data_IF_199483087156
#
_entry.id   IF_199483087156
#
_cell.length_a   1.000
_cell.length_b   1.000
_cell.length_c   1.000
_cell.angle_alpha   90.00
_cell.angle_beta   90.00
_cell.angle_gamma   90.00
#
_symmetry.space_group_name_H-M   'P 1'
#
loop_
_entity.id
_entity.type
_entity.pdbx_description
1 polymer ?
#
# COMPACT_ATOMS: atom_id res chain seq x y z
N UNK A 1 31.46 -6.49 2.01
CA UNK A 1 30.55 -6.92 0.91
C UNK A 1 30.28 -5.68 -0.34
N UNK A 2 29.98 -6.36 -1.87
CA UNK A 2 29.85 -4.97 -2.49
C UNK A 2 29.01 -4.54 -2.49
N UNK A 3 28.44 -2.93 -2.40
CA UNK A 3 27.47 -2.45 -2.07
C UNK A 3 26.55 -2.87 -3.22
N UNK A 4 25.21 -3.52 -2.59
CA UNK A 4 24.00 -3.92 -3.75
C UNK A 4 23.34 -2.77 -4.96
N UNK A 5 23.78 -1.38 -4.09
CA UNK A 5 23.08 -0.14 -4.90
C UNK A 5 24.34 0.24 -6.09
N UNK A 6 25.88 -0.13 -6.18
CA UNK A 6 26.32 0.34 -7.24
C UNK A 6 26.41 -0.59 -8.65
N UNK A 7 25.91 0.19 -9.74
CA UNK A 7 25.52 -0.52 -11.29
C UNK A 7 26.39 -1.72 -11.76
N UNK A 8 27.82 -1.53 -11.48
CA UNK A 8 28.95 -2.79 -11.60
C UNK A 8 28.37 -4.42 -10.93
N UNK A 9 28.17 -3.64 -9.42
CA UNK A 9 27.42 -4.98 -8.72
C UNK A 9 26.14 -5.25 -9.32
N UNK A 10 24.90 -4.55 -9.56
CA UNK A 10 24.02 -5.33 -10.29
C UNK A 10 24.10 -5.78 -11.33
N UNK A 11 25.02 -5.95 -12.51
CA UNK A 11 25.47 -6.19 -13.82
C UNK A 11 26.08 -7.32 -13.81
N UNK A 12 26.99 -7.23 -12.76
CA UNK A 12 28.04 -8.84 -12.06
C UNK A 12 26.62 -9.91 -11.98
N UNK A 13 26.15 -9.62 -10.87
CA UNK A 13 24.79 -10.47 -10.20
C UNK A 13 23.84 -10.94 -11.25
N UNK A 14 23.57 -9.81 -12.24
CA UNK A 14 22.67 -10.38 -13.35
C UNK A 14 23.77 -11.24 -14.56
N UNK A 15 24.49 -10.56 -14.92
CA UNK A 15 25.06 -11.85 -15.59
C UNK A 15 25.58 -12.86 -14.75
N UNK A 16 25.68 -12.83 -13.70
CA UNK A 16 26.16 -14.44 -13.04
C UNK A 16 25.42 -15.39 -12.93
N UNK A 17 23.81 -14.71 -12.61
CA UNK A 17 22.79 -15.74 -12.56
C UNK A 17 21.60 -15.73 -13.72
N UNK A 18 22.15 -15.31 -14.79
CA UNK A 18 21.52 -15.20 -15.55
C UNK A 18 20.33 -14.70 -15.94
N UNK A 19 20.21 -13.79 -14.56
CA UNK A 19 19.07 -12.82 -14.41
C UNK A 19 18.56 -11.77 -15.51
N UNK A 20 17.73 -11.75 -16.50
CA UNK A 20 17.13 -9.86 -17.02
C UNK A 20 16.52 -9.72 -16.46
N UNK A 21 15.80 -8.68 -16.42
CA UNK A 21 14.76 -7.78 -15.42
C UNK A 21 13.59 -7.68 -16.33
N UNK A 22 12.74 -7.76 -15.61
CA UNK A 22 11.41 -8.35 -16.12
C UNK A 22 10.75 -7.18 -15.95
N UNK A 23 10.17 -6.87 -17.45
CA UNK A 23 8.98 -5.41 -17.55
C UNK A 23 7.85 -5.90 -16.75
N UNK A 24 7.41 -7.08 -17.24
CA UNK A 24 6.12 -7.91 -16.83
C UNK A 24 6.37 -7.54 -15.15
N UNK A 25 6.80 -8.06 -14.30
CA UNK A 25 7.19 -7.66 -12.96
C UNK A 25 7.39 -6.33 -12.00
N UNK A 26 7.73 -5.10 -13.16
CA UNK A 26 7.89 -4.12 -12.74
C UNK A 26 9.58 -3.73 -12.66
N UNK A 27 10.12 -4.46 -12.68
CA UNK A 27 11.69 -4.10 -11.55
C UNK A 27 12.30 -3.35 -11.87
N UNK A 28 12.47 -2.68 -10.90
CA UNK A 28 12.90 -1.35 -11.06
C UNK A 28 14.34 -1.61 -9.85
N UNK A 29 15.80 -1.38 -9.78
CA UNK A 29 16.74 -2.01 -8.65
C UNK A 29 16.80 -0.33 -8.38
N UNK A 30 17.36 -0.01 -6.96
CA UNK A 30 16.92 0.99 -6.25
C UNK A 30 19.26 1.24 -6.84
N UNK A 31 19.69 2.18 -7.06
CA UNK A 31 20.85 2.84 -7.32
C UNK A 31 21.31 3.56 -6.43
N UNK A 32 20.89 4.46 -5.49
CA UNK A 32 20.86 5.41 -5.13
C UNK A 32 20.79 4.86 -3.46
N UNK A 33 22.17 5.03 -3.12
CA UNK A 33 22.93 4.16 -1.79
C UNK A 33 21.93 5.24 -0.32
N UNK A 34 21.28 6.59 -0.48
CA UNK A 34 20.44 7.21 0.44
C UNK A 34 19.15 6.75 0.92
N UNK A 35 18.61 6.16 -0.37
CA UNK A 35 16.73 5.90 -0.11
C UNK A 35 16.32 4.69 0.84
N UNK A 36 17.08 3.35 0.85
CA UNK A 36 16.41 2.51 1.09
C UNK A 36 17.00 2.53 3.41
N UNK A 37 17.94 3.13 3.43
CA UNK A 37 18.02 4.08 4.70
C UNK A 37 17.12 4.44 5.62
N UNK A 38 16.16 5.32 4.50
CA UNK A 38 15.36 6.70 4.90
C UNK A 38 14.14 5.86 4.83
N UNK A 39 13.78 5.24 4.03
CA UNK A 39 12.71 3.80 4.13
C UNK A 39 12.30 3.14 5.73
N UNK A 40 13.92 2.24 5.68
CA UNK A 40 13.83 1.77 6.99
C UNK A 40 13.76 2.56 8.15
N UNK A 41 14.38 3.56 8.40
CA UNK A 41 13.96 4.90 9.29
C UNK A 41 12.35 5.38 9.69
N UNK A 42 12.27 5.79 8.35
CA UNK A 42 10.70 6.18 8.09
C UNK A 42 9.87 4.90 8.72
N UNK A 43 9.93 3.58 8.89
CA UNK A 43 9.07 2.62 9.09
C UNK A 43 9.23 2.52 10.65
N UNK A 44 10.45 3.02 11.24
CA UNK A 44 10.45 3.28 12.92
C UNK A 44 10.90 1.64 13.45
N UNK A 45 11.72 0.73 12.42
CA UNK A 45 11.74 -0.50 13.21
C UNK A 45 13.14 -0.22 13.62
N UNK A 46 13.64 -1.14 14.99
CA UNK A 46 14.40 -1.38 15.72
C UNK A 46 14.57 -2.28 16.37
N UNK A 47 15.57 -2.44 17.38
CA UNK A 47 15.51 -4.08 18.23
C UNK A 47 13.76 -3.73 18.58
N UNK A 48 13.39 -5.46 18.63
CA UNK A 48 12.10 -6.29 19.07
C UNK A 48 11.03 -5.91 17.77
N UNK A 49 11.73 -5.39 16.58
CA UNK A 49 10.45 -5.59 15.85
C UNK A 49 10.76 -6.61 14.69
N UNK A 50 9.72 -6.95 14.11
CA UNK A 50 9.39 -7.57 12.72
C UNK A 50 9.48 -6.39 11.65
N UNK A 51 10.20 -7.26 10.62
CA UNK A 51 9.83 -6.21 9.11
C UNK A 51 9.43 -7.44 7.79
N UNK A 52 7.79 -6.96 7.66
CA UNK A 52 7.63 -7.72 6.44
C UNK A 52 7.98 -7.03 5.26
N UNK A 53 8.74 -7.92 4.04
CA UNK A 53 9.17 -6.93 2.90
C UNK A 53 8.32 -7.75 2.04
N UNK A 54 7.92 -6.92 0.80
CA UNK A 54 7.31 -7.01 -0.34
C UNK A 54 8.11 -6.82 -1.73
N UNK A 55 8.43 -7.73 -2.55
CA UNK A 55 9.22 -7.58 -3.62
C UNK A 55 10.92 -7.27 -3.22
N UNK A 56 11.51 -8.03 -2.45
CA UNK A 56 13.01 -8.03 -2.07
C UNK A 56 14.03 -7.57 -3.06
N UNK A 57 13.35 -7.80 -4.53
CA UNK A 57 14.63 -8.05 -5.37
C UNK A 57 15.76 -8.43 -5.06
N UNK A 58 16.63 -8.06 -5.46
CA UNK A 58 18.72 -7.92 -4.90
C UNK A 58 18.54 -7.85 -3.63
N UNK A 59 17.75 -7.51 -2.83
CA UNK A 59 18.00 -7.24 -1.62
C UNK A 59 18.41 -5.89 -0.81
N UNK A 60 18.27 -4.87 -1.48
CA UNK A 60 19.03 -3.56 -1.13
C UNK A 60 17.71 -3.04 -0.06
N UNK A 61 16.90 -2.88 -0.16
CA UNK A 61 16.01 -2.66 1.15
C UNK A 61 16.15 -3.76 2.20
N UNK A 62 15.82 -4.79 1.83
CA UNK A 62 16.27 -6.04 2.86
C UNK A 62 17.43 -5.90 3.69
N UNK A 63 18.34 -5.50 2.96
CA UNK A 63 19.54 -5.58 3.76
C UNK A 63 19.79 -4.45 4.82
N UNK A 64 18.69 -3.09 4.57
CA UNK A 64 18.66 -1.98 5.63
C UNK A 64 17.41 -2.46 6.72
N UNK A 65 16.52 -3.21 6.46
CA UNK A 65 16.05 -3.84 7.59
C UNK A 65 16.43 -5.23 7.98
N UNK A 66 16.95 -5.81 7.83
CA UNK A 66 18.03 -7.14 8.70
C UNK A 66 19.12 -6.30 9.47
N UNK A 67 19.22 -4.96 9.41
CA UNK A 67 20.29 -4.03 9.95
C UNK A 67 19.57 -3.77 11.31
N UNK A 68 18.27 -3.42 11.61
CA UNK A 68 17.51 -2.84 11.97
C UNK A 68 16.56 -3.90 12.96
N UNK A 69 15.77 -4.63 12.22
CA UNK A 69 14.76 -5.70 13.00
C UNK A 69 15.41 -6.88 13.51
N UNK A 70 14.96 -7.35 14.39
CA UNK A 70 15.11 -8.90 14.98
C UNK A 70 14.85 -9.50 14.00
N UNK A 71 13.61 -9.94 13.33
CA UNK A 71 13.64 -10.84 11.90
C UNK A 71 12.99 -9.83 10.38
N UNK A 72 13.26 -10.44 9.42
CA UNK A 72 13.00 -10.28 8.49
C UNK A 72 12.34 -10.97 7.52
N UNK A 73 11.20 -10.74 7.56
CA UNK A 73 10.47 -12.36 6.26
C UNK A 73 10.46 -10.92 4.63
N UNK A 74 10.82 -11.79 3.78
CA UNK A 74 10.59 -11.00 2.94
C UNK A 74 9.66 -12.20 1.94
N UNK A 75 8.51 -11.82 1.03
CA UNK A 75 7.37 -12.09 0.25
C UNK A 75 8.23 -11.81 -1.25
N UNK A 76 8.18 -13.46 -1.89
CA UNK A 76 8.78 -12.74 -3.63
C UNK A 76 8.04 -13.60 -4.70
N UNK A 77 7.45 -13.25 -5.82
CA UNK A 77 6.85 -14.17 -6.60
C UNK A 77 8.03 -14.64 -8.10
N UNK A 78 9.13 -14.12 -8.25
CA UNK A 78 10.05 -14.34 -8.82
C UNK A 78 10.72 -15.31 -8.90
N UNK A 79 10.64 -16.42 -9.43
CA UNK A 79 11.19 -17.67 -9.04
C UNK A 79 12.70 -17.85 -9.15
N UNK A 80 13.33 -16.45 -10.19
CA UNK A 80 14.59 -16.53 -10.78
C UNK A 80 15.64 -15.56 -9.58
N UNK A 81 14.58 -15.32 -8.67
CA UNK A 81 15.36 -14.02 -6.93
C UNK A 81 16.00 -15.19 -6.55
N UNK A 82 15.53 -16.13 -6.13
CA UNK A 82 16.10 -17.12 -4.84
C UNK A 82 17.13 -16.90 -4.54
N UNK A 83 18.06 -17.57 -5.87
CA UNK A 83 19.49 -18.21 -5.72
C UNK A 83 20.24 -17.00 -5.42
N UNK A 84 20.17 -16.07 -6.00
CA UNK A 84 20.81 -14.27 -5.96
C UNK A 84 20.50 -13.71 -4.44
N UNK A 85 19.07 -13.96 -3.99
CA UNK A 85 19.18 -13.78 -2.29
C UNK A 85 19.59 -14.32 -1.89
N UNK A 86 20.08 -15.97 -1.81
CA UNK A 86 21.33 -16.56 -0.93
C UNK A 86 22.66 -15.99 -0.63
N UNK A 87 22.94 -15.45 -2.31
CA UNK A 87 24.01 -14.56 -2.01
C UNK A 87 24.40 -13.50 -1.11
N UNK A 88 23.26 -12.27 -1.88
CA UNK A 88 23.03 -11.28 -1.65
C UNK A 88 22.78 -11.00 0.20
N UNK A 89 22.28 -11.77 0.69
CA UNK A 89 21.49 -12.08 2.05
C UNK A 89 22.53 -12.97 2.72
N UNK A 90 23.27 -14.04 2.46
CA UNK A 90 24.65 -14.54 3.18
C UNK A 90 24.78 -14.02 4.42
N UNK A 91 25.26 -13.04 5.01
CA UNK A 91 25.66 -12.17 5.88
C UNK A 91 24.43 -11.69 7.27
N UNK A 92 23.24 -12.57 6.91
CA UNK A 92 22.19 -11.80 7.38
C UNK A 92 21.35 -13.37 8.00
N UNK A 93 21.48 -13.70 9.23
CA UNK A 93 20.75 -14.71 9.75
C UNK A 93 19.30 -14.68 10.44
N UNK A 94 18.91 -13.78 10.14
CA UNK A 94 17.58 -12.71 10.74
C UNK A 94 16.64 -12.52 9.19
N UNK A 95 17.13 -13.52 8.12
CA UNK A 95 16.38 -12.83 7.21
C UNK A 95 15.47 -14.53 6.67
N UNK A 96 14.57 -14.61 6.19
CA UNK A 96 13.56 -15.63 5.67
C UNK A 96 12.93 -14.75 4.21
N UNK A 97 13.53 -15.66 3.25
CA UNK A 97 12.34 -15.31 1.90
C UNK A 97 11.29 -16.59 1.79
N UNK A 98 10.25 -16.03 1.60
CA UNK A 98 9.09 -16.40 1.28
C UNK A 98 8.98 -16.41 -0.34
N UNK A 99 8.60 -17.58 -1.50
CA UNK A 99 8.82 -17.59 -2.39
C UNK A 99 7.23 -18.07 -2.47
N UNK A 100 6.56 -16.36 -2.55
CA UNK A 100 4.67 -16.63 -3.23
C UNK A 100 4.58 -15.59 -3.62
N UNK A 101 2.87 -15.45 -4.15
CA UNK A 101 2.41 -14.21 -4.47
C UNK A 101 1.93 -13.41 -2.77
N UNK A 102 1.99 -12.09 -2.62
CA UNK A 102 1.85 -11.51 -2.06
C UNK A 102 -0.04 -11.49 -1.70
N UNK A 103 -0.48 -11.57 -3.01
CA UNK A 103 -2.12 -11.54 -2.82
C UNK A 103 -2.57 -13.02 -2.66
N UNK A 104 -1.87 -13.77 -2.57
CA UNK A 104 -2.18 -15.31 -2.43
C UNK A 104 -1.92 -15.81 -1.02
N UNK A 105 -0.52 -15.50 -0.30
CA UNK A 105 0.30 -15.92 1.07
C UNK A 105 -1.02 -16.10 1.93
N UNK A 106 -1.51 -16.92 2.81
CA UNK A 106 -1.84 -16.64 4.59
C UNK A 106 -1.10 -15.88 4.57
N UNK A 107 -1.60 -14.49 5.00
CA UNK A 107 -0.76 -13.22 5.79
C UNK A 107 -0.91 -13.25 7.50
N UNK A 108 -1.85 -13.79 7.63
CA UNK A 108 -2.37 -13.78 9.17
C UNK A 108 -1.44 -14.97 9.58
N UNK A 109 -1.21 -16.21 9.12
CA UNK A 109 -0.71 -17.11 9.53
C UNK A 109 0.91 -17.11 9.48
N UNK A 110 1.76 -15.85 8.28
CA UNK A 110 2.55 -16.14 8.02
C UNK A 110 3.18 -14.98 9.30
N UNK A 111 2.34 -14.08 9.60
CA UNK A 111 2.68 -12.64 10.53
C UNK A 111 2.71 -13.70 12.05
N UNK A 112 1.81 -14.83 12.46
CA UNK A 112 1.56 -14.84 13.79
C UNK A 112 3.24 -16.06 13.73
N UNK A 113 3.27 -17.20 12.74
CA UNK A 113 4.05 -17.73 12.51
C UNK A 113 5.67 -17.26 12.88
N UNK A 114 5.79 -16.51 11.82
CA UNK A 114 7.30 -15.78 11.96
C UNK A 114 7.83 -14.32 12.58
N UNK A 115 6.72 -14.05 12.95
CA UNK A 115 6.63 -12.95 14.34
C UNK A 115 6.43 -13.14 15.62
N UNK A 116 4.81 -13.97 15.79
CA UNK A 116 4.43 -13.96 17.11
C UNK A 116 4.14 -12.31 17.71
N UNK A 117 4.07 -11.80 18.92
CA UNK A 117 3.75 -10.91 19.48
C UNK A 117 4.38 -10.03 18.78
N UNK A 118 5.53 -9.79 18.14
CA UNK A 118 6.39 -8.80 17.77
C UNK A 118 5.61 -7.67 17.10
N UNK A 119 5.91 -6.09 17.18
CA UNK A 119 5.43 -5.49 16.00
C UNK A 119 6.00 -5.54 15.32
N UNK A 120 5.30 -5.73 13.85
CA UNK A 120 5.65 -5.73 12.10
C UNK A 120 5.36 -4.25 11.91
N UNK A 121 6.43 -4.20 11.14
CA UNK A 121 6.00 -3.20 9.74
C UNK A 121 6.07 -3.76 8.42
N UNK A 122 5.39 -3.35 7.82
CA UNK A 122 5.48 -3.32 6.11
C UNK A 122 6.58 -2.55 5.53
N UNK A 123 7.57 -2.86 4.98
CA UNK A 123 7.97 -2.10 3.98
C UNK A 123 8.25 -2.59 2.68
N UNK A 124 8.41 -2.15 1.27
CA UNK A 124 8.53 -1.99 0.13
C UNK A 124 8.43 -1.38 -0.82
N UNK A 125 9.42 -1.64 -2.21
CA UNK A 125 9.37 -0.67 -3.27
C UNK A 125 8.26 -1.74 -4.01
N UNK A 126 7.13 -0.86 -4.36
CA UNK A 126 6.10 -1.68 -4.47
C UNK A 126 6.41 -1.63 -6.29
N UNK A 127 6.18 -2.67 -7.31
CA UNK A 127 5.69 -2.60 -8.49
C UNK A 127 4.37 -1.78 -8.83
N UNK A 128 4.19 -0.87 -9.24
CA UNK A 128 3.50 0.28 -9.32
C UNK A 128 2.30 -0.20 -10.34
N UNK A 129 1.71 -1.14 -10.90
CA UNK A 129 0.73 -1.99 -11.61
C UNK A 129 0.31 -2.45 -10.61
N UNK A 130 0.72 -2.96 -9.44
CA UNK A 130 -0.20 -3.61 -8.18
C UNK A 130 -0.10 -3.08 -6.74
N UNK A 131 0.27 -1.79 -6.51
CA UNK A 131 0.30 -0.97 -5.72
C UNK A 131 -1.36 -1.27 -4.55
N UNK A 132 -2.23 -1.11 -5.32
CA UNK A 132 -3.60 -0.63 -4.80
C UNK A 132 -4.06 -2.17 -4.27
N UNK A 133 -3.74 -2.74 -5.15
CA UNK A 133 -4.34 -4.98 -4.54
C UNK A 133 -3.65 -4.71 -3.47
N UNK A 134 -2.06 -4.89 -3.21
CA UNK A 134 -1.28 -5.27 -2.11
C UNK A 134 -1.78 -4.35 -1.00
N UNK A 135 -1.57 -3.07 -1.32
CA UNK A 135 -1.74 -1.87 -0.03
C UNK A 135 -3.35 -2.21 0.51
N UNK A 136 -4.40 -2.05 -0.26
CA UNK A 136 -5.86 -2.66 -0.07
C UNK A 136 -5.80 -4.19 0.85
N UNK A 137 -5.29 -5.07 0.40
CA UNK A 137 -5.27 -6.52 1.04
C UNK A 137 -4.77 -6.29 2.60
N UNK A 138 -3.31 -5.87 2.78
CA UNK A 138 -2.56 -5.58 4.20
C UNK A 138 -3.69 -4.51 4.94
N UNK A 139 -4.40 -3.63 4.50
CA UNK A 139 -5.51 -2.86 5.62
C UNK A 139 -6.50 -3.52 6.03
N UNK A 140 -7.32 -4.41 4.98
CA UNK A 140 -8.32 -4.81 4.75
C UNK A 140 -8.98 -6.63 5.75
N UNK A 141 -7.61 -6.78 5.45
CA UNK A 141 -7.32 -7.95 6.40
C UNK A 141 -7.56 -7.65 7.77
N UNK A 142 -7.07 -6.57 8.36
CA UNK A 142 -6.61 -5.73 9.30
C UNK A 142 -5.54 -7.24 10.25
N UNK A 143 -4.83 -6.76 9.70
CA UNK A 143 -3.53 -7.87 10.24
C UNK A 143 -2.78 -6.93 11.46
N UNK A 144 -1.86 -7.99 12.12
CA UNK A 144 -1.07 -7.24 13.37
C UNK A 144 -0.15 -6.59 12.76
N UNK A 145 -0.33 -5.51 12.08
CA UNK A 145 1.10 -4.45 11.48
C UNK A 145 0.64 -3.53 12.22
N UNK A 146 1.84 -2.44 12.38
CA UNK A 146 1.67 -1.34 12.70
C UNK A 146 1.77 0.04 11.99
N UNK A 147 2.60 -0.41 11.12
CA UNK A 147 2.62 0.47 9.65
C UNK A 147 3.22 0.10 8.18
N UNK A 148 3.20 0.17 7.41
CA UNK A 148 3.43 0.16 6.31
C UNK A 148 3.79 1.38 5.73
N UNK A 149 5.21 1.30 5.13
CA UNK A 149 6.18 2.31 4.65
C UNK A 149 6.43 1.57 3.17
N UNK A 150 6.11 2.30 2.46
CA UNK A 150 6.47 1.89 0.71
C UNK A 150 6.38 2.89 0.13
N UNK A 151 7.30 2.82 -1.70
CA UNK A 151 7.86 3.57 -2.20
C UNK A 151 6.75 2.94 -3.07
N UNK A 152 5.80 4.08 -3.71
CA UNK A 152 5.15 3.93 -5.35
C UNK A 152 5.10 5.53 -5.98
N UNK A 153 4.32 5.24 -7.42
CA UNK A 153 4.27 6.30 -7.70
C UNK A 153 3.88 7.84 -7.40
N UNK A 154 4.19 8.70 -7.53
CA UNK A 154 4.15 9.84 -6.84
C UNK A 154 2.85 10.28 -6.70
N UNK A 155 2.10 10.30 -8.31
CA UNK A 155 0.87 10.36 -8.38
C UNK A 155 -0.13 9.51 -7.78
N UNK A 156 0.33 8.16 -7.74
CA UNK A 156 -0.21 7.52 -6.46
C UNK A 156 -0.21 7.81 -5.07
N UNK A 157 0.83 7.84 -4.61
CA UNK A 157 1.07 8.49 -3.32
C UNK A 157 0.43 9.55 -3.23
N UNK A 158 0.50 10.42 -3.77
CA UNK A 158 -0.69 11.92 -3.51
C UNK A 158 -2.18 11.71 -3.56
N UNK A 159 -2.48 10.61 -3.88
CA UNK A 159 -3.86 9.96 -4.38
C UNK A 159 -3.92 9.32 -3.06
N UNK A 160 -3.37 8.61 -2.55
CA UNK A 160 -3.37 7.39 -1.02
C UNK A 160 -3.29 8.40 0.13
N UNK A 161 -2.54 9.24 -0.03
CA UNK A 161 -2.36 10.06 1.17
C UNK A 161 -3.59 11.62 1.01
N UNK A 162 -4.19 11.52 -0.37
CA UNK A 162 -5.13 13.12 0.20
C UNK A 162 -6.30 12.64 0.91
N UNK A 163 -6.56 13.43 1.94
CA UNK A 163 -7.80 13.64 2.89
C UNK A 163 -9.23 13.07 2.21
N UNK A 164 -10.21 12.76 2.65
CA UNK A 164 -11.38 12.70 2.15
C UNK A 164 -11.84 14.07 2.36
N UNK A 165 -12.85 14.55 1.42
CA UNK A 165 -13.58 16.13 1.37
C UNK A 165 -13.04 16.47 0.46
N UNK A 166 -11.03 16.21 -0.18
CA UNK A 166 -10.47 17.09 -0.90
C UNK A 166 -10.39 16.68 -2.57
N UNK A 167 -10.54 17.76 -3.45
CA UNK A 167 -10.19 17.70 -4.64
C UNK A 167 -9.67 16.39 -5.02
N UNK A 168 -8.18 15.62 -4.80
CA UNK A 168 -7.17 15.00 -4.80
C UNK A 168 -7.60 13.84 -4.44
N UNK A 169 -9.29 13.38 -3.63
CA UNK A 169 -9.46 12.42 -3.32
C UNK A 169 -10.11 11.21 -3.91
N UNK A 170 -9.95 10.16 -4.17
CA UNK A 170 -10.29 8.95 -4.45
C UNK A 170 -10.81 7.71 -3.67
N UNK A 171 -11.40 6.76 -4.57
CA UNK A 171 -11.88 6.17 -3.69
C UNK A 171 -11.20 5.00 -3.06
N UNK A 172 -9.59 5.36 -2.96
CA UNK A 172 -8.71 4.58 -2.59
C UNK A 172 -8.46 5.22 -1.02
N UNK A 173 -8.60 6.65 -1.38
CA UNK A 173 -8.12 7.30 -0.59
C UNK A 173 -9.04 7.30 1.11
N UNK A 174 -10.07 7.16 0.49
CA UNK A 174 -10.91 6.78 1.60
C UNK A 174 -10.69 5.61 2.33
N UNK A 175 -10.50 4.50 1.82
CA UNK A 175 -10.12 3.77 2.16
C UNK A 175 -8.93 3.70 2.88
N UNK A 176 -8.05 3.71 2.70
CA UNK A 176 -6.75 4.52 3.64
C UNK A 176 -6.57 5.22 4.44
N UNK A 177 -7.30 6.18 5.01
CA UNK A 177 -7.97 7.21 6.05
C UNK A 177 -9.02 6.29 6.69
N UNK A 178 -9.62 5.07 6.33
CA UNK A 178 -10.69 4.54 7.14
C UNK A 178 -9.83 3.85 8.10
N UNK A 179 -8.57 3.21 7.35
CA UNK A 179 -8.05 2.09 8.19
C UNK A 179 -6.24 2.43 8.72
N UNK A 180 -6.31 3.68 8.07
CA UNK A 180 -4.43 4.07 8.81
C UNK A 180 -4.74 5.92 8.26
N UNK A 181 -3.45 6.55 8.65
CA UNK A 181 -3.30 7.81 8.91
C UNK A 181 -1.84 7.64 8.03
N UNK A 182 -2.42 8.32 6.46
CA UNK A 182 -0.99 8.42 5.53
C UNK A 182 -0.41 9.86 5.91
N UNK A 183 0.78 9.24 5.20
CA UNK A 183 2.03 10.55 5.61
C UNK A 183 2.99 10.42 4.39
N UNK A 184 2.73 11.34 3.03
CA UNK A 184 3.65 11.53 2.39
C UNK A 184 5.27 12.17 2.85
N UNK A 185 6.00 11.33 2.76
CA UNK A 185 7.71 11.45 3.30
C UNK A 185 8.50 12.23 2.42
N UNK A 186 8.95 11.71 1.12
CA UNK A 186 9.74 12.08 0.36
C UNK A 186 9.89 11.95 -1.12
N UNK A 187 10.08 12.75 -2.28
CA UNK A 187 9.62 12.25 -3.34
C UNK A 187 11.35 11.30 -3.87
N UNK A 188 11.10 10.99 -4.87
CA UNK A 188 12.27 9.85 -5.14
C UNK A 188 12.59 10.07 -6.81
N UNK A 189 13.63 10.79 -6.96
CA UNK A 189 13.59 10.68 -8.73
C UNK A 189 14.16 9.92 -9.29
N UNK A 190 13.67 9.82 -10.47
CA UNK A 190 14.05 8.40 -11.08
C UNK A 190 14.97 7.85 -11.60
N UNK A 191 16.31 8.88 -11.70
CA UNK A 191 17.76 8.66 -12.20
C UNK A 191 18.45 7.80 -10.58
N UNK A 192 17.28 7.89 -10.04
CA UNK A 192 17.64 6.97 -8.63
C UNK A 192 17.51 4.49 -8.85
N UNK A 193 16.87 4.50 -9.82
CA UNK A 193 16.82 3.63 -10.50
C UNK A 193 17.14 2.88 -11.69
N UNK A 194 17.70 1.44 -11.70
CA UNK A 194 18.22 1.06 -12.83
C UNK A 194 16.96 -0.36 -13.44
N UNK A 195 16.27 -0.49 -14.25
CA UNK A 195 16.28 0.39 -15.28
C UNK A 195 15.96 1.75 -14.70
N UNK A 196 15.74 2.96 -15.17
CA UNK A 196 14.82 3.94 -14.72
C UNK A 196 13.54 4.03 -14.99
N UNK A 197 12.64 4.56 -14.51
CA UNK A 197 11.25 3.94 -14.50
C UNK A 197 11.00 5.46 -15.23
N UNK A 198 9.82 6.09 -15.79
CA UNK A 198 9.25 7.15 -16.91
C UNK A 198 8.43 8.19 -15.60
N UNK A 199 8.74 7.81 -14.32
CA UNK A 199 7.66 8.50 -13.56
C UNK A 199 8.51 8.82 -12.24
N UNK A 200 8.36 10.02 -11.50
CA UNK A 200 9.05 10.30 -10.24
C UNK A 200 8.05 9.27 -8.85
N UNK A 201 9.27 8.71 -8.20
CA UNK A 201 8.03 7.97 -6.69
C UNK A 201 8.51 8.88 -5.70
N UNK A 202 7.44 8.74 -4.79
CA UNK A 202 6.95 8.77 -3.33
C UNK A 202 7.32 7.79 -2.77
N UNK A 203 7.81 7.97 -1.28
CA UNK A 203 8.00 7.26 0.23
C UNK A 203 6.62 7.85 0.73
N UNK A 204 5.67 6.76 1.21
CA UNK A 204 4.47 7.07 2.07
C UNK A 204 4.67 6.13 3.04
N UNK A 205 3.99 6.76 4.33
CA UNK A 205 3.71 5.62 5.70
C UNK A 205 2.83 6.26 5.89
N UNK A 206 1.86 4.46 5.84
CA UNK A 206 0.55 4.36 6.60
C UNK A 206 0.59 3.85 8.01
N UNK A 207 0.32 4.71 8.84
CA UNK A 207 -0.12 4.36 10.49
C UNK A 207 -1.02 3.89 10.70
N UNK A 208 -1.04 1.82 10.74
CA UNK A 208 -2.64 1.34 10.87
C UNK A 208 -3.01 1.85 12.27
N UNK A 209 -4.87 1.68 11.74
CA UNK A 209 -5.35 2.39 13.04
C UNK A 209 -5.34 1.31 14.40
N UNK A 210 -5.41 1.52 15.53
CA UNK A 210 -6.32 -0.07 16.25
C UNK A 210 -7.62 0.27 15.65
N UNK A 211 -8.38 1.31 15.21
CA UNK A 211 -9.65 1.07 15.59
C UNK A 211 -9.86 2.01 14.18
N UNK A 212 -11.04 1.99 13.35
CA UNK A 212 -11.11 2.51 12.07
C UNK A 212 -11.72 4.50 12.73
N UNK A 213 -11.37 5.02 11.49
CA UNK A 213 -11.59 6.07 11.86
C UNK A 213 -13.09 6.82 12.18
N UNK A 214 -13.86 6.26 11.33
CA UNK A 214 -15.21 6.45 11.48
C UNK A 214 -16.21 4.94 12.14
N UNK A 215 -16.77 5.07 12.93
CA UNK A 215 -17.84 3.73 12.94
C UNK A 215 -19.49 4.10 11.80
N UNK A 216 -18.77 2.45 11.01
CA UNK A 216 -20.05 2.91 10.20
C UNK A 216 -21.61 1.84 10.53
N UNK A 217 -22.53 2.56 9.65
CA UNK A 217 -23.85 2.16 9.94
C UNK A 217 -23.55 0.78 10.34
N UNK A 218 -24.59 -0.37 11.64
CA UNK A 218 -24.84 -1.50 11.85
C UNK A 218 -23.49 -2.41 11.52
N UNK A 219 -21.92 -1.61 11.43
CA UNK A 219 -20.83 -2.34 11.45
C UNK A 219 -20.70 -2.99 9.67
N UNK A 220 -21.48 -2.55 9.06
CA UNK A 220 -21.40 -3.07 7.51
C UNK A 220 -20.45 -2.25 6.72
N UNK A 221 -19.21 -2.66 6.86
CA UNK A 221 -17.71 -2.35 6.26
C UNK A 221 -18.23 -2.53 4.54
N UNK A 222 -18.79 -3.67 4.45
CA UNK A 222 -18.67 -3.82 2.72
C UNK A 222 -19.80 -3.05 1.98
N UNK A 223 -21.05 -2.89 2.53
CA UNK A 223 -21.74 -1.51 2.90
C UNK A 223 -21.25 -0.39 2.07
N UNK A 224 -20.52 0.11 3.53
CA UNK A 224 -19.68 1.38 3.09
C UNK A 224 -18.46 1.62 2.11
N UNK A 225 -17.80 0.67 1.70
CA UNK A 225 -16.72 0.41 0.70
C UNK A 225 -17.91 0.04 -0.85
N UNK A 226 -18.36 -0.19 -0.84
CA UNK A 226 -19.78 -0.72 -2.36
C UNK A 226 -20.26 0.96 -2.36
N UNK A 227 -20.99 1.51 -1.51
CA UNK A 227 -21.46 3.13 -1.48
C UNK A 227 -20.32 3.93 -2.39
N UNK A 228 -19.28 3.50 -1.27
CA UNK A 228 -17.80 5.04 -1.91
C UNK A 228 -17.47 4.22 -3.21
N UNK A 229 -17.36 2.81 -3.73
CA UNK A 229 -16.77 2.59 -5.28
C UNK A 229 -17.84 2.92 -5.85
N UNK A 230 -18.89 3.10 -5.48
CA UNK A 230 -20.21 3.44 -6.67
C UNK A 230 -20.19 5.21 -6.73
N UNK A 231 -20.15 5.89 -5.82
CA UNK A 231 -19.68 6.82 -5.80
C UNK A 231 -18.86 7.81 -6.92
N UNK A 232 -17.16 7.11 -6.96
CA UNK A 232 -16.21 7.30 -7.81
C UNK A 232 -16.66 6.07 -8.90
N UNK A 233 -17.50 5.53 -9.50
CA UNK A 233 -17.33 5.16 -10.81
C UNK A 233 -17.71 5.75 -11.89
N UNK A 234 -17.75 6.88 -11.44
CA UNK A 234 -18.06 7.95 -12.62
C UNK A 234 -17.66 9.58 -12.81
N UNK A 235 -16.10 9.60 -12.64
CA UNK A 235 -15.12 10.93 -12.75
C UNK A 235 -16.26 12.11 -12.57
N UNK A 236 -16.90 12.14 -13.83
CA UNK A 236 -17.65 13.63 -13.87
C UNK A 236 -18.71 14.08 -13.61
N UNK A 237 -19.65 13.00 -12.99
CA UNK A 237 -21.16 12.64 -12.46
C UNK A 237 -21.03 13.23 -10.64
N UNK A 238 -21.92 13.81 -9.96
CA UNK A 238 -22.45 13.98 -9.15
C UNK A 238 -22.31 12.65 -8.28
N UNK A 239 -22.14 12.69 -7.02
CA UNK A 239 -22.58 11.11 -6.20
C UNK A 239 -23.95 10.81 -6.36
N UNK A 240 -24.67 11.36 -6.16
CA UNK A 240 -26.09 11.06 -6.05
C UNK A 240 -26.58 10.55 -7.76
N UNK A 241 -25.75 10.63 -8.81
CA UNK A 241 -25.62 10.12 -10.32
C UNK A 241 -24.77 8.96 -10.34
N UNK A 242 -23.81 8.93 -9.94
CA UNK A 242 -23.11 8.24 -9.69
C UNK A 242 -23.53 6.82 -8.50
N UNK A 243 -23.68 6.97 -7.80
CA UNK A 243 -24.49 6.35 -6.26
C UNK A 243 -25.98 5.16 -7.12
N UNK A 244 -26.57 5.64 -7.90
CA UNK A 244 -27.87 5.65 -8.26
C UNK A 244 -27.34 4.30 -9.37
N UNK A 245 -26.43 4.78 -10.12
CA UNK A 245 -26.12 3.86 -11.15
C UNK A 245 -25.19 2.47 -10.63
N UNK A 246 -24.27 2.93 -9.58
CA UNK A 246 -23.46 2.32 -9.24
C UNK A 246 -23.98 1.39 -8.26
N UNK A 247 -25.20 1.33 -7.65
CA UNK A 247 -25.97 0.49 -6.57
C UNK A 247 -27.23 -0.11 -7.23
N UNK A 248 -27.63 0.60 -8.83
CA UNK A 248 -28.72 0.15 -9.06
C UNK A 248 -30.08 0.90 -8.32
N UNK A 249 -29.57 1.70 -7.92
CA UNK A 249 -30.96 2.19 -6.75
C UNK A 249 -31.66 3.39 -7.95
N UNK A 250 -33.21 3.77 -7.57
CA UNK A 250 -33.83 4.88 -8.01
C UNK A 250 -33.02 6.24 -7.74
N UNK A 251 -32.91 7.25 -8.47
CA UNK A 251 -31.90 8.12 -8.03
C UNK A 251 -32.80 8.95 -7.27
N UNK A 252 -34.40 8.88 -6.87
CA UNK A 252 -34.81 9.60 -6.39
C UNK A 252 -34.89 9.22 -5.09
N UNK A 253 -34.83 7.57 -4.82
CA UNK A 253 -34.14 7.64 -3.31
C UNK A 253 -32.79 7.94 -2.81
N UNK A 254 -31.93 8.02 -3.87
CA UNK A 254 -30.49 8.25 -3.38
C UNK A 254 -30.25 10.36 -3.37
N UNK A 255 -31.06 10.94 -4.04
CA UNK A 255 -31.30 12.40 -3.85
C UNK A 255 -32.44 12.40 -2.29
N UNK A 256 -33.26 11.55 -1.81
CA UNK A 256 -34.10 11.77 -0.41
C UNK A 256 -33.28 11.17 0.23
N UNK A 257 -32.01 10.70 0.49
CA UNK A 257 -30.88 10.07 1.15
C UNK A 257 -29.99 11.46 1.32
N UNK A 258 -29.14 11.60 0.42
CA UNK A 258 -28.71 12.95 0.49
C UNK A 258 -29.53 13.95 1.61
N UNK A 259 -30.06 14.34 1.05
CA UNK A 259 -31.52 15.55 1.85
C UNK A 259 -31.28 14.53 3.44
N UNK A 260 -31.57 14.04 3.84
CA UNK A 260 -31.94 13.25 5.07
C UNK A 260 -30.78 13.33 5.65
N UNK A 261 -29.34 13.00 4.92
CA UNK A 261 -27.87 13.53 5.82
C UNK A 261 -27.82 14.70 5.65
N UNK A 262 -28.43 15.45 5.15
CA UNK A 262 -28.17 17.33 5.24
C UNK A 262 -27.00 17.77 4.29
N UNK A 263 -26.84 16.36 3.18
CA UNK A 263 -25.84 16.52 2.05
C UNK A 263 -26.18 17.51 0.74
N UNK A 264 -25.26 17.93 -0.05
CA UNK A 264 -25.32 18.51 -1.10
C UNK A 264 -26.11 17.81 -2.08
N UNK A 265 -27.56 17.57 -2.94
CA UNK A 265 -27.66 16.95 -3.71
C UNK A 265 -26.65 17.03 -4.77
N UNK A 266 -25.67 18.10 -5.12
CA UNK A 266 -25.27 18.35 -6.49
C UNK A 266 -23.31 18.28 -6.35
N UNK A 267 -23.56 17.40 -4.89
CA UNK A 267 -22.15 17.47 -4.50
C UNK A 267 -21.21 16.37 -4.85
N UNK A 268 -19.46 16.60 -5.75
CA UNK A 268 -19.10 15.14 -6.55
C UNK A 268 -18.45 14.50 -5.34
N UNK A 269 -18.59 12.97 -5.22
CA UNK A 269 -18.06 12.10 -4.28
C UNK A 269 -16.61 12.60 -3.72
N UNK A 270 -15.44 13.30 -4.45
CA UNK A 270 -14.36 13.72 -3.60
C UNK A 270 -14.69 15.01 -2.37
N UNK A 271 -15.81 15.33 -2.83
CA UNK A 271 -16.05 16.65 -1.73
C UNK A 271 -16.63 16.05 -0.35
N UNK A 272 -17.37 14.79 -0.11
CA UNK A 272 -17.57 14.08 0.87
C UNK A 272 -16.88 13.23 1.92
N UNK A 273 -16.93 13.84 2.88
CA UNK A 273 -16.07 13.31 4.36
C UNK A 273 -16.04 11.76 4.22
N UNK A 274 -15.81 10.75 5.44
CA UNK A 274 -15.97 9.84 5.78
C UNK A 274 -17.31 9.22 6.67
N UNK A 275 -17.74 10.90 7.57
CA UNK A 275 -18.53 11.28 8.27
C UNK A 275 -19.71 11.54 7.30
N UNK A 276 -19.88 12.22 6.56
CA UNK A 276 -20.86 12.10 5.74
C UNK A 276 -20.98 11.15 4.59
N UNK A 277 -20.17 10.37 4.38
CA UNK A 277 -20.54 8.79 3.53
C UNK A 277 -21.22 8.09 4.79
N UNK A 278 -21.02 7.72 6.03
CA UNK A 278 -21.47 7.50 7.22
C UNK A 278 -22.88 7.87 7.10
N UNK A 279 -23.25 8.99 7.34
CA UNK A 279 -24.48 9.22 7.44
C UNK A 279 -25.53 9.30 5.93
N UNK A 280 -25.13 9.15 5.22
CA UNK A 280 -25.56 8.80 3.48
C UNK A 280 -25.78 7.36 3.74
N UNK A 281 -24.80 6.10 3.95
CA UNK A 281 -24.96 5.13 4.30
C UNK A 281 -26.70 4.57 4.90
N UNK A 282 -26.37 5.04 6.23
CA UNK A 282 -27.30 4.89 7.04
C UNK A 282 -29.04 5.48 6.35
N UNK A 283 -28.57 6.71 6.05
CA UNK A 283 -30.21 7.14 5.04
C UNK A 283 -30.80 6.79 4.18
N UNK A 284 -29.58 5.82 3.61
CA UNK A 284 -30.15 4.58 2.51
C UNK A 284 -30.83 3.61 3.04
N UNK A 285 -30.62 3.27 4.43
CA UNK A 285 -31.19 1.81 4.99
C UNK A 285 -32.14 1.92 5.78
N UNK A 286 -32.20 3.56 6.26
CA UNK A 286 -33.90 3.49 6.51
C UNK A 286 -34.62 3.80 5.70
N UNK A 287 -35.78 3.08 5.64
CA UNK A 287 -37.18 2.76 5.00
C UNK A 287 -38.02 4.07 5.39
#
# INVERSE_FOLDING_TARGET
MPTLTDLSTIRDLCARYDFALSKGFGQNFIINPGICPRIAEAAGIGPGWGALEVGPGIGVLTEQLCKRADKVVSIEVDKRLPPLLEETMAGYDNFKLVLNDVLKVDLKALLAEEFGDKPVAVCANLPYYITSPILMRLLEEKLPIRNITVMVQKEAAQRLCAAPGTRDAGAISYAVAYYAEPKLLFSVQHGSFYPAPKVTSAVIRLDVRKTPAVQVPNGDEAAFFALIRAAFSQRRKTAANAIANGLHLPKAQVLTALQSAGLDERARPEQLTLEEYCALQNALHTK
#
